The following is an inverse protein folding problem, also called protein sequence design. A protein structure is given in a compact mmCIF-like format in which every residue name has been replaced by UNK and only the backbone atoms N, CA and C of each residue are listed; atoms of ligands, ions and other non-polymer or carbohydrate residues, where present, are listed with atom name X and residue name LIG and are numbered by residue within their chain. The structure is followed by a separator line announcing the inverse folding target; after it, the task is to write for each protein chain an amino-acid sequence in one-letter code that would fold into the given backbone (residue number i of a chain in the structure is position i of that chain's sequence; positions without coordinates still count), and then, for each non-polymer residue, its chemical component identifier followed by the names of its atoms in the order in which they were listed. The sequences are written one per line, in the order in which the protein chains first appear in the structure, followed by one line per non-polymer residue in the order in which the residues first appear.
data_IF_753200281543
#
_entry.id   IF_753200281543
#
_cell.length_a   1.000
_cell.length_b   1.000
_cell.length_c   1.000
_cell.angle_alpha   90.00
_cell.angle_beta   90.00
_cell.angle_gamma   90.00
#
_symmetry.space_group_name_H-M   'P 1'
#
loop_
_entity.id
_entity.type
_entity.pdbx_description
1 polymer ?
#
# COMPACT_ATOMS: atom_id res chain seq x y z
N UNK A 1 -10.76 -7.60 -5.65
CA UNK A 1 -9.74 -6.75 -6.33
C UNK A 1 -8.58 -7.45 -6.55
N UNK A 2 -8.18 -7.02 -7.69
CA UNK A 2 -7.01 -7.16 -8.71
C UNK A 2 -5.84 -6.56 -7.75
N UNK A 3 -4.83 -7.69 -7.33
CA UNK A 3 -3.62 -7.23 -6.07
C UNK A 3 -2.17 -8.18 -6.40
N UNK A 4 -1.21 -6.96 -6.43
CA UNK A 4 0.36 -7.64 -6.24
C UNK A 4 0.30 -8.29 -5.11
N UNK A 5 1.52 -9.13 -4.93
CA UNK A 5 2.37 -9.06 -3.56
C UNK A 5 3.67 -9.67 -3.66
N UNK A 6 4.27 -9.63 -2.39
CA UNK A 6 5.51 -9.80 -2.01
C UNK A 6 6.28 -11.07 -1.63
N UNK A 7 6.88 -11.67 -1.61
CA UNK A 7 7.27 -12.96 -0.71
C UNK A 7 8.76 -13.12 -0.78
N UNK A 8 9.05 -13.46 0.31
CA UNK A 8 10.59 -13.81 0.86
C UNK A 8 10.64 -15.39 1.40
N UNK A 9 11.94 -16.04 1.57
CA UNK A 9 12.42 -17.47 2.48
C UNK A 9 13.36 -17.05 3.01
N UNK A 10 12.64 -17.04 4.68
CA UNK A 10 13.13 -16.72 5.70
C UNK A 10 14.53 -17.60 5.79
N UNK A 11 13.97 -18.91 5.62
CA UNK A 11 14.87 -19.58 6.16
C UNK A 11 14.44 -21.08 5.44
N UNK A 12 15.20 -22.40 5.50
CA UNK A 12 15.03 -23.64 4.84
C UNK A 12 15.54 -23.83 3.22
N UNK A 13 15.25 -24.50 2.59
CA UNK A 13 15.84 -24.82 1.27
C UNK A 13 15.37 -24.23 0.45
N UNK A 14 15.94 -23.80 -0.98
CA UNK A 14 14.93 -22.96 -2.00
C UNK A 14 14.09 -23.27 -2.33
N UNK A 15 13.26 -24.86 -2.70
CA UNK A 15 12.33 -25.49 -3.40
C UNK A 15 11.83 -24.96 -1.94
N UNK A 16 11.70 -24.75 -0.93
CA UNK A 16 10.53 -24.17 -0.07
C UNK A 16 9.73 -22.86 -0.54
N UNK A 17 10.69 -22.27 -1.04
CA UNK A 17 9.97 -20.74 -1.66
C UNK A 17 8.89 -21.28 -2.60
N UNK A 18 9.18 -21.97 -3.70
CA UNK A 18 7.74 -22.22 -4.54
C UNK A 18 6.99 -22.54 -4.26
N UNK A 19 7.30 -24.04 -3.04
CA UNK A 19 5.61 -24.32 -2.05
C UNK A 19 4.93 -23.06 -1.79
N UNK A 20 5.61 -22.40 -0.75
CA UNK A 20 5.17 -21.27 -0.10
C UNK A 20 4.40 -20.30 -1.29
N UNK A 21 4.95 -19.66 -1.73
CA UNK A 21 4.71 -19.06 -3.05
C UNK A 21 3.42 -19.46 -3.77
N UNK A 22 3.18 -20.87 -3.91
CA UNK A 22 1.87 -21.12 -4.61
C UNK A 22 0.95 -21.55 -3.56
N UNK A 23 1.12 -21.79 -2.18
CA UNK A 23 -0.04 -21.37 -1.19
C UNK A 23 -0.19 -20.00 -1.12
N UNK A 24 0.43 -18.83 -1.24
CA UNK A 24 0.52 -17.38 -1.07
C UNK A 24 -0.73 -16.77 -2.55
N UNK A 25 -0.11 -17.56 -3.41
CA UNK A 25 -1.32 -17.02 -4.66
C UNK A 25 -2.62 -17.57 -4.38
N UNK A 26 -2.98 -19.04 -3.55
CA UNK A 26 -3.99 -19.20 -3.31
C UNK A 26 -4.99 -18.61 -2.40
N UNK A 27 -4.30 -18.26 -1.17
CA UNK A 27 -4.49 -17.39 -0.06
C UNK A 27 -5.12 -15.82 -0.51
N UNK A 28 -4.33 -15.93 -1.44
CA UNK A 28 -4.37 -13.74 -1.54
C UNK A 28 -5.34 -13.77 -2.87
N UNK A 29 -5.64 -14.78 -3.91
CA UNK A 29 -6.12 -14.95 -5.02
C UNK A 29 -7.41 -13.64 -5.14
N UNK A 30 -7.48 -13.11 -6.25
CA UNK A 30 -6.68 -12.87 -7.51
C UNK A 30 -4.81 -12.14 -6.99
N UNK A 31 -3.86 -12.99 -7.45
CA UNK A 31 -2.86 -12.45 -7.81
C UNK A 31 -2.29 -11.70 -9.16
N UNK A 32 -1.99 -10.49 -9.30
CA UNK A 32 -1.54 -10.50 -10.29
C UNK A 32 -0.14 -10.74 -10.92
N UNK A 33 0.97 -10.15 -9.96
CA UNK A 33 2.44 -10.24 -9.71
C UNK A 33 2.61 -10.91 -8.53
N UNK A 34 3.35 -11.95 -8.51
CA UNK A 34 4.35 -11.99 -7.36
C UNK A 34 5.71 -11.46 -7.50
N UNK A 35 6.44 -10.96 -6.52
CA UNK A 35 7.57 -10.76 -6.21
C UNK A 35 8.22 -10.85 -5.08
N UNK A 36 9.37 -11.62 -5.76
CA UNK A 36 10.03 -12.69 -4.74
C UNK A 36 11.28 -11.30 -4.35
N UNK A 37 11.32 -11.38 -2.92
CA UNK A 37 12.17 -10.10 -2.22
C UNK A 37 13.50 -11.00 -1.23
N UNK A 38 14.29 -10.66 -0.76
CA UNK A 38 14.58 -11.07 0.58
C UNK A 38 13.52 -10.23 1.94
N UNK A 39 14.62 -11.31 3.02
CA UNK A 39 13.67 -11.05 4.35
C UNK A 39 13.92 -8.85 4.57
N UNK A 40 15.30 -8.60 4.61
CA UNK A 40 15.39 -7.31 4.58
C UNK A 40 14.87 -6.62 3.80
N UNK A 41 14.46 -6.50 2.62
CA UNK A 41 13.74 -5.83 1.61
C UNK A 41 12.63 -6.06 1.99
N UNK A 42 12.03 -6.99 2.43
CA UNK A 42 10.34 -7.19 3.22
C UNK A 42 10.70 -6.42 4.36
N UNK A 43 11.18 -6.00 5.16
CA UNK A 43 11.09 -5.56 6.24
C UNK A 43 11.27 -3.69 5.59
N UNK A 44 11.99 -3.25 4.80
CA UNK A 44 11.97 -1.98 4.01
C UNK A 44 10.34 -1.59 3.42
N UNK A 45 10.05 -2.59 2.81
CA UNK A 45 8.76 -2.69 2.65
C UNK A 45 7.71 -2.30 3.74
N UNK A 46 7.48 -2.93 4.53
CA UNK A 46 6.46 -3.47 5.46
C UNK A 46 7.45 -3.62 7.03
N UNK A 47 7.49 -2.76 7.63
CA UNK A 47 6.75 -1.59 7.86
C UNK A 47 7.23 -0.55 8.07
N UNK A 48 8.38 -0.42 6.79
CA UNK A 48 8.93 0.70 6.37
C UNK A 48 7.96 1.83 5.64
N UNK A 49 7.98 1.45 4.22
CA UNK A 49 7.02 2.12 3.47
C UNK A 49 5.80 2.01 3.90
N UNK A 50 5.17 0.49 3.84
CA UNK A 50 3.78 1.16 3.79
C UNK A 50 3.21 1.38 5.36
N UNK A 51 3.85 0.86 6.45
CA UNK A 51 3.32 1.74 7.51
C UNK A 51 3.91 3.44 8.00
N UNK A 52 5.55 3.31 8.46
CA UNK A 52 6.22 4.18 8.88
C UNK A 52 6.03 5.53 8.29
N UNK A 53 5.85 5.37 6.82
CA UNK A 53 5.98 6.24 5.67
C UNK A 53 4.41 6.34 5.06
N UNK A 54 4.02 5.41 4.62
CA UNK A 54 2.60 5.53 3.88
C UNK A 54 1.45 5.77 4.68
N UNK A 55 1.06 4.80 6.09
CA UNK A 55 0.05 5.09 6.96
C UNK A 55 0.41 6.36 7.52
N UNK A 56 1.25 6.53 8.15
CA UNK A 56 1.70 7.66 8.91
C UNK A 56 1.26 9.30 7.81
N UNK A 57 1.59 8.89 6.98
CA UNK A 57 1.32 10.39 6.00
C UNK A 57 0.18 10.57 5.96
N UNK A 58 -0.85 9.62 5.48
CA UNK A 58 -2.49 9.25 5.45
C UNK A 58 -2.95 9.78 6.90
N UNK A 59 -2.40 9.68 7.69
CA UNK A 59 -3.06 10.32 8.90
C UNK A 59 -2.96 11.50 8.68
N UNK A 60 -1.66 11.99 8.33
CA UNK A 60 -1.41 13.62 8.92
C UNK A 60 -2.38 14.15 7.32
N UNK A 61 -2.66 13.73 6.11
CA UNK A 61 -3.79 13.96 4.98
C UNK A 61 -5.26 13.93 6.00
N UNK A 62 -5.64 13.20 6.77
CA UNK A 62 -7.26 12.55 7.31
C UNK A 62 -6.98 14.00 8.32
N UNK A 63 -5.85 14.04 9.18
CA UNK A 63 -5.89 15.52 10.11
C UNK A 63 -6.11 16.95 9.58
N UNK A 64 -5.60 16.88 8.14
CA UNK A 64 -5.59 18.49 7.70
C UNK A 64 -7.31 18.56 6.93
N UNK A 65 -7.44 17.18 6.76
CA UNK A 65 -9.09 17.25 6.64
C UNK A 65 -9.60 17.95 7.51
N UNK A 66 -10.04 16.91 8.97
CA UNK A 66 -10.21 17.72 10.24
C UNK A 66 -9.89 19.08 10.13
N UNK A 67 -8.75 19.70 10.40
CA UNK A 67 -8.90 20.70 10.57
C UNK A 67 -8.99 21.63 9.75
N UNK A 68 -9.51 21.53 8.34
CA UNK A 68 -10.44 22.46 7.33
C UNK A 68 -11.75 22.15 7.42
N UNK A 69 -12.62 21.00 8.28
CA UNK A 69 -13.81 21.23 8.51
C UNK A 69 -13.90 21.80 10.09
N UNK A 70 -12.77 22.10 10.88
CA UNK A 70 -12.88 22.55 11.86
C UNK A 70 -12.83 24.09 11.40
N UNK A 71 -12.62 24.97 10.35
CA UNK A 71 -12.64 25.90 9.81
C UNK A 71 -13.90 26.25 9.11
N UNK A 72 -14.82 25.45 8.87
CA UNK A 72 -16.26 25.51 8.45
C UNK A 72 -16.55 25.45 7.22
N UNK A 73 -15.32 24.26 6.52
CA UNK A 73 -15.49 23.64 5.46
C UNK A 73 -16.54 22.44 5.70
N UNK A 74 -17.25 22.00 4.78
CA UNK A 74 -18.50 20.51 5.11
C UNK A 74 -17.77 19.23 4.97
N UNK A 75 -17.70 18.55 5.76
CA UNK A 75 -16.96 17.60 5.91
C UNK A 75 -17.21 16.45 4.44
N UNK A 76 -18.12 16.53 3.74
CA UNK A 76 -18.34 15.85 2.42
C UNK A 76 -17.18 16.22 1.67
N UNK A 77 -17.82 17.49 1.29
CA UNK A 77 -17.11 18.51 0.31
C UNK A 77 -15.64 18.09 0.37
N UNK A 78 -14.85 18.04 1.82
CA UNK A 78 -13.13 18.13 2.55
C UNK A 78 -13.33 16.74 1.83
N UNK A 79 -13.56 15.90 2.12
CA UNK A 79 -13.66 14.36 1.67
C UNK A 79 -13.00 13.88 0.14
N UNK A 80 -14.42 14.15 -0.61
CA UNK A 80 -14.86 14.64 -2.00
C UNK A 80 -13.00 15.50 -2.68
N UNK A 81 -12.89 16.16 -2.02
CA UNK A 81 -11.59 17.47 -2.85
C UNK A 81 -11.07 16.46 -2.49
N UNK A 82 -10.01 16.31 -1.04
CA UNK A 82 -8.76 15.38 -0.97
C UNK A 82 -8.92 14.16 -2.16
N UNK A 83 -9.59 13.22 -1.68
CA UNK A 83 -10.10 12.10 -2.06
C UNK A 83 -9.69 12.22 -3.73
N UNK A 84 -10.27 12.80 -4.68
CA UNK A 84 -10.32 13.57 -5.71
C UNK A 84 -8.98 13.94 -6.24
N UNK A 85 -8.47 14.46 -5.48
CA UNK A 85 -7.34 15.21 -5.80
C UNK A 85 -6.09 14.11 -5.57
N UNK A 86 -6.33 13.05 -4.35
CA UNK A 86 -5.07 11.89 -4.30
C UNK A 86 -5.28 11.19 -5.42
N UNK A 87 -6.28 10.89 -6.25
CA UNK A 87 -6.51 10.32 -7.51
C UNK A 87 -4.97 10.71 -8.31
N UNK A 88 -6.06 12.05 -9.22
CA UNK A 88 -5.18 12.66 -9.80
C UNK A 88 -3.25 13.16 -10.02
N UNK A 89 -3.29 13.52 -8.68
CA UNK A 89 -1.86 13.58 -8.16
C UNK A 89 -1.05 12.46 -7.94
N UNK A 90 -1.82 11.26 -7.64
CA UNK A 90 -1.20 10.05 -7.19
C UNK A 90 -0.94 9.40 -9.17
N UNK A 91 -1.70 9.73 -9.72
CA UNK A 91 -1.34 8.88 -10.82
C UNK A 91 -0.12 9.68 -11.67
N UNK A 92 -0.02 11.17 -11.48
CA UNK A 92 1.31 12.26 -12.19
C UNK A 92 2.07 11.92 -11.42
N UNK A 93 2.35 11.61 -10.20
CA UNK A 93 3.37 11.67 -9.42
C UNK A 93 4.12 10.23 -9.50
N UNK A 94 3.38 8.91 -9.94
CA UNK A 94 4.05 7.83 -10.16
C UNK A 94 4.10 7.11 -11.52
N UNK A 95 3.64 8.56 -12.47
CA UNK A 95 3.53 8.08 -13.48
C UNK A 95 2.67 6.50 -14.04
N UNK A 96 1.43 6.35 -13.32
CA UNK A 96 0.53 5.53 -13.58
C UNK A 96 -0.79 6.79 -14.32
N UNK A 97 -0.87 6.15 -15.87
CA UNK A 97 -1.95 7.60 -16.42
C UNK A 97 -3.10 6.27 -16.81
#
# INVERSE_FOLDING_TARGET
AKQHMVSALMQGPEEDFAKGEAIAKIIWAPVMRSHRVTVDQMALLEPGLSETVCASLLVVMKEAVDEVVARGVDQQAALDFLLGHMNVLGDVIFGET
#
